data_IF_704786725236
#
_entry.id   IF_704786725236
#
_cell.length_a   1.000
_cell.length_b   1.000
_cell.length_c   1.000
_cell.angle_alpha   90.00
_cell.angle_beta   90.00
_cell.angle_gamma   90.00
#
_symmetry.space_group_name_H-M   'P 1'
#
loop_
_entity.id
_entity.type
_entity.pdbx_description
1 polymer ?
#
# COMPACT_ATOMS: atom_id res chain seq x y z
N UNK A 1 -61.44 18.42 -15.96
CA UNK A 1 -60.83 18.35 -14.55
C UNK A 1 -60.61 17.05 -14.58
N UNK A 2 -59.33 16.80 -14.38
CA UNK A 2 -58.56 15.36 -14.38
C UNK A 2 -58.02 15.07 -15.77
N UNK A 3 -56.70 14.52 -16.29
CA UNK A 3 -56.30 13.87 -16.15
C UNK A 3 -54.72 14.09 -16.47
N UNK A 4 -53.54 14.94 -15.66
CA UNK A 4 -52.13 15.32 -16.48
C UNK A 4 -51.51 15.23 -15.41
N UNK A 5 -51.82 14.83 -14.02
CA UNK A 5 -50.99 14.58 -12.70
C UNK A 5 -50.67 13.35 -12.01
N UNK A 6 -51.17 11.89 -13.03
CA UNK A 6 -50.80 10.90 -12.62
C UNK A 6 -49.73 10.31 -12.92
N UNK A 7 -49.61 10.35 -14.33
CA UNK A 7 -48.47 10.10 -15.17
C UNK A 7 -46.85 10.40 -14.47
N UNK A 8 -46.78 11.77 -14.23
CA UNK A 8 -45.32 12.61 -13.96
C UNK A 8 -45.42 11.92 -12.99
N UNK A 9 -45.99 11.86 -11.59
CA UNK A 9 -45.82 11.49 -10.43
C UNK A 9 -45.26 9.49 -10.41
N UNK A 10 -46.16 8.76 -11.35
CA UNK A 10 -45.46 7.11 -11.81
C UNK A 10 -43.58 7.78 -12.00
N UNK A 11 -43.36 8.44 -12.86
CA UNK A 11 -42.19 8.74 -13.57
C UNK A 11 -40.96 8.99 -12.83
N UNK A 12 -41.57 9.90 -12.10
CA UNK A 12 -40.59 10.28 -11.02
C UNK A 12 -40.18 9.19 -9.88
N UNK A 13 -41.69 8.64 -9.29
CA UNK A 13 -41.19 7.42 -8.14
C UNK A 13 -40.25 6.26 -8.87
N UNK A 14 -40.30 6.20 -10.10
CA UNK A 14 -39.66 5.35 -10.72
C UNK A 14 -38.05 5.73 -10.72
N UNK A 15 -37.68 6.84 -11.34
CA UNK A 15 -36.60 7.29 -11.23
C UNK A 15 -36.04 7.27 -10.30
N UNK A 16 -36.88 7.74 -9.03
CA UNK A 16 -35.99 8.06 -7.59
C UNK A 16 -35.88 6.29 -6.98
N UNK A 17 -36.50 5.70 -7.35
CA UNK A 17 -36.65 4.28 -6.99
C UNK A 17 -35.27 3.68 -7.60
N UNK A 18 -34.99 3.94 -9.15
CA UNK A 18 -34.00 3.31 -9.64
C UNK A 18 -32.62 4.13 -8.74
N UNK A 19 -32.43 5.49 -8.72
CA UNK A 19 -31.26 6.10 -8.68
C UNK A 19 -31.12 5.46 -6.89
N UNK A 20 -31.85 5.23 -5.52
CA UNK A 20 -31.84 4.92 -4.65
C UNK A 20 -31.46 3.02 -4.86
N UNK A 21 -31.58 3.01 -5.81
CA UNK A 21 -31.13 1.28 -6.25
C UNK A 21 -29.47 1.56 -6.60
N UNK A 22 -29.27 2.45 -7.68
CA UNK A 22 -27.98 2.35 -8.73
C UNK A 22 -26.54 2.84 -7.34
N UNK A 23 -27.14 3.44 -6.29
CA UNK A 23 -26.33 4.27 -5.42
C UNK A 23 -25.42 3.34 -4.52
N UNK A 24 -26.29 2.40 -3.78
CA UNK A 24 -25.51 0.98 -3.31
C UNK A 24 -24.15 0.65 -3.86
N UNK A 25 -24.31 0.43 -5.48
CA UNK A 25 -23.45 -0.18 -6.24
C UNK A 25 -22.23 0.90 -6.94
N UNK A 26 -22.72 1.77 -6.54
CA UNK A 26 -21.33 3.14 -7.01
C UNK A 26 -21.24 3.22 -5.65
N UNK A 27 -21.55 3.28 -4.34
CA UNK A 27 -21.06 3.46 -3.37
C UNK A 27 -19.92 2.49 -2.79
N UNK A 28 -20.50 1.13 -3.43
CA UNK A 28 -19.34 -0.51 -3.27
C UNK A 28 -17.99 0.09 -4.21
N UNK A 29 -18.09 0.49 -5.37
CA UNK A 29 -16.96 0.45 -6.08
C UNK A 29 -16.16 1.76 -5.36
N UNK A 30 -16.54 2.72 -4.73
CA UNK A 30 -15.95 3.84 -4.42
C UNK A 30 -15.57 3.82 -3.01
N UNK A 31 -15.97 2.71 -2.27
CA UNK A 31 -15.52 2.76 -1.10
C UNK A 31 -15.43 1.13 -0.55
N UNK A 32 -13.43 1.16 -1.05
CA UNK A 32 -12.67 0.09 -0.62
C UNK A 32 -12.65 0.34 1.04
N UNK A 33 -13.58 0.84 1.44
CA UNK A 33 -13.03 1.20 3.20
C UNK A 33 -13.78 0.11 3.95
N UNK A 34 -14.99 -0.60 3.63
CA UNK A 34 -15.74 -1.57 4.52
C UNK A 34 -14.95 -2.87 5.11
N UNK A 35 -13.59 -3.11 4.30
CA UNK A 35 -12.83 -3.53 5.01
C UNK A 35 -11.61 -3.15 5.60
N UNK A 36 -12.00 -3.07 7.56
CA UNK A 36 -10.99 -2.25 8.11
C UNK A 36 -9.38 -2.49 8.08
N UNK A 37 -9.00 -3.93 7.40
CA UNK A 37 -7.49 -4.17 7.36
C UNK A 37 -7.10 -3.75 6.00
N UNK A 38 -5.64 -3.42 6.07
CA UNK A 38 -4.32 -3.13 4.99
C UNK A 38 -4.05 -4.48 4.87
N UNK A 39 -2.66 -4.42 4.49
CA UNK A 39 -1.86 -5.16 3.87
C UNK A 39 -1.49 -5.37 5.74
N UNK A 40 -1.23 -6.46 6.02
CA UNK A 40 -0.66 -6.87 6.86
C UNK A 40 0.51 -7.91 7.29
N UNK A 41 1.73 -7.19 8.04
CA UNK A 41 3.30 -7.32 8.14
C UNK A 41 2.78 -7.89 9.82
N UNK A 42 3.84 -8.68 9.94
CA UNK A 42 4.12 -9.21 10.91
C UNK A 42 5.60 -9.63 10.71
N UNK A 43 6.59 -8.98 11.63
CA UNK A 43 7.76 -9.40 12.16
C UNK A 43 8.11 -10.02 13.75
N UNK A 44 8.56 -11.36 13.41
CA UNK A 44 8.64 -11.99 14.48
C UNK A 44 9.71 -11.87 15.29
N UNK A 45 10.28 -10.65 15.45
CA UNK A 45 11.27 -10.21 16.50
C UNK A 45 10.92 -10.58 18.04
N UNK A 46 11.37 -11.75 18.46
CA UNK A 46 11.81 -11.77 19.73
C UNK A 46 12.96 -12.33 19.89
N UNK A 47 13.72 -11.24 20.97
CA UNK A 47 14.96 -10.88 21.47
C UNK A 47 14.54 -11.03 23.26
N UNK A 48 13.74 -11.50 23.86
CA UNK A 48 12.99 -11.09 25.21
C UNK A 48 12.17 -12.28 25.38
N UNK A 49 11.05 -13.35 24.56
CA UNK A 49 9.89 -13.65 25.30
C UNK A 49 8.77 -12.50 25.34
N UNK A 50 8.71 -11.65 25.20
CA UNK A 50 7.31 -10.60 25.15
C UNK A 50 6.49 -11.20 23.88
N UNK A 51 5.47 -11.72 23.92
CA UNK A 51 4.52 -11.60 22.74
C UNK A 51 3.96 -10.83 22.48
N UNK A 52 4.84 -9.77 21.43
CA UNK A 52 4.40 -8.48 20.50
C UNK A 52 3.46 -9.08 19.34
N UNK A 53 2.59 -9.59 19.59
CA UNK A 53 1.12 -9.89 18.08
C UNK A 53 1.04 -8.78 17.52
N UNK A 54 1.73 -7.86 17.16
CA UNK A 54 1.07 -6.67 16.61
C UNK A 54 1.40 -6.95 14.90
N UNK A 55 0.23 -7.26 14.47
CA UNK A 55 0.14 -7.23 12.91
C UNK A 55 0.35 -5.32 12.78
N UNK A 56 0.97 -5.04 11.76
CA UNK A 56 0.95 -3.46 11.52
C UNK A 56 0.48 -3.20 10.05
N UNK A 57 -0.46 -2.44 10.09
CA UNK A 57 -1.37 -2.10 8.86
C UNK A 57 -0.72 -0.93 8.19
N UNK A 58 -0.09 -1.91 6.94
CA UNK A 58 0.03 -0.92 5.83
C UNK A 58 -0.84 -0.36 5.06
N UNK A 59 -0.60 0.57 4.15
CA UNK A 59 -1.38 1.16 2.92
C UNK A 59 -1.63 0.11 1.83
N UNK A 60 -2.64 -0.22 1.18
CA UNK A 60 -2.80 -0.50 -0.04
C UNK A 60 -3.04 -0.51 -1.33
N UNK A 61 -3.13 1.06 -1.26
CA UNK A 61 -3.00 1.80 -2.55
C UNK A 61 -2.34 2.88 -2.61
N UNK A 62 -1.43 3.89 -3.22
CA UNK A 62 -0.57 5.12 -3.11
C UNK A 62 -1.52 6.12 -2.60
N UNK A 63 -3.34 6.07 -2.90
CA UNK A 63 -3.87 6.65 -2.23
C UNK A 63 -4.27 6.76 -0.86
N UNK A 64 -4.44 5.51 -0.17
CA UNK A 64 -4.01 5.05 1.13
C UNK A 64 -2.72 5.21 1.81
N UNK A 65 -1.93 5.41 0.85
CA UNK A 65 -0.36 5.65 1.75
C UNK A 65 -0.45 7.63 2.04
N UNK A 66 -0.65 7.66 1.10
CA UNK A 66 -0.71 9.51 1.05
C UNK A 66 -1.67 10.17 2.42
N UNK A 67 -2.98 9.18 2.20
CA UNK A 67 -3.94 9.46 3.53
C UNK A 67 -3.10 9.14 4.93
N UNK A 68 -2.41 8.81 4.69
CA UNK A 68 -1.89 8.43 6.06
C UNK A 68 -0.55 8.90 6.26
N UNK A 69 0.05 10.43 5.44
CA UNK A 69 1.16 10.84 5.51
C UNK A 69 2.69 9.91 4.47
N UNK A 70 2.35 9.26 3.94
CA UNK A 70 3.39 8.67 3.74
C UNK A 70 3.88 9.46 2.20
N UNK A 71 5.08 9.61 1.88
CA UNK A 71 6.02 10.28 1.24
C UNK A 71 6.01 9.25 -0.17
N UNK A 72 6.08 9.76 -1.71
CA UNK A 72 6.69 9.08 -2.74
C UNK A 72 7.93 9.56 -2.33
N UNK A 73 8.47 8.37 -2.63
CA UNK A 73 10.37 8.75 -2.86
C UNK A 73 11.14 8.42 -3.97
N UNK A 74 12.32 8.58 -4.29
CA UNK A 74 13.20 7.72 -5.45
C UNK A 74 13.65 6.80 -5.07
N UNK A 75 13.90 5.16 -5.70
CA UNK A 75 13.85 4.16 -5.48
C UNK A 75 15.83 4.10 -5.53
N UNK A 76 16.11 3.43 -4.06
CA UNK A 76 17.73 3.31 -4.44
C UNK A 76 17.72 2.08 -5.55
N UNK A 77 17.32 1.38 -6.12
CA UNK A 77 17.47 0.44 -7.54
C UNK A 77 15.97 -0.38 -8.37
N UNK A 78 15.91 -0.64 -9.33
CA UNK A 78 14.93 -1.52 -9.47
C UNK A 78 15.63 -2.72 -10.19
N UNK A 79 14.82 -3.80 -9.99
CA UNK A 79 14.93 -5.08 -10.78
C UNK A 79 14.43 -4.79 -12.13
N UNK A 80 14.35 -5.79 -13.03
CA UNK A 80 14.28 -5.76 -14.55
C UNK A 80 12.60 -5.87 -14.44
N UNK A 81 11.62 -5.33 -15.00
CA UNK A 81 10.20 -5.33 -15.31
C UNK A 81 9.68 -4.69 -14.10
N UNK A 82 10.31 -4.26 -13.16
CA UNK A 82 9.78 -3.46 -11.75
C UNK A 82 9.61 -2.10 -12.17
N UNK A 83 10.19 -1.58 -12.98
CA UNK A 83 10.44 0.09 -12.82
C UNK A 83 9.54 1.01 -12.46
N UNK A 84 8.54 0.64 -13.40
CA UNK A 84 7.04 1.53 -13.17
C UNK A 84 6.80 1.66 -11.99
N UNK A 85 7.33 0.24 -10.79
CA UNK A 85 6.45 0.45 -9.65
C UNK A 85 7.48 1.92 -8.79
N UNK A 86 6.29 2.67 -8.42
CA UNK A 86 6.65 3.05 -7.09
C UNK A 86 6.43 3.39 -5.64
N UNK A 87 7.46 4.06 -5.06
CA UNK A 87 8.05 3.72 -3.53
C UNK A 87 7.09 4.82 -2.60
N UNK A 88 6.45 4.02 -1.68
CA UNK A 88 6.01 4.82 -0.78
C UNK A 88 6.54 4.50 0.74
N UNK A 89 6.84 5.45 1.51
CA UNK A 89 7.72 5.44 2.57
C UNK A 89 6.89 6.53 4.08
N UNK A 90 6.66 5.94 5.04
CA UNK A 90 6.47 6.87 5.86
C UNK A 90 7.59 7.69 6.06
N UNK A 91 6.65 9.31 6.28
CA UNK A 91 7.14 10.20 5.69
C UNK A 91 8.69 10.97 6.94
N UNK A 92 8.31 9.95 8.25
CA UNK A 92 9.37 9.54 8.92
C UNK A 92 10.25 8.60 9.30
N UNK A 93 10.21 7.56 8.74
CA UNK A 93 10.65 6.08 9.02
C UNK A 93 10.68 5.19 7.88
N UNK A 94 12.00 4.87 7.33
CA UNK A 94 11.66 4.26 5.67
C UNK A 94 12.16 2.69 6.07
N UNK A 95 12.09 2.63 7.50
CA UNK A 95 12.57 0.72 7.44
C UNK A 95 11.41 0.10 6.89
N UNK A 96 9.90 0.67 6.51
CA UNK A 96 8.85 -0.66 5.78
C UNK A 96 8.32 0.58 4.96
N UNK A 97 8.28 0.35 3.47
CA UNK A 97 7.60 1.08 2.80
C UNK A 97 7.07 -0.01 1.71
N UNK A 98 6.24 0.61 1.25
CA UNK A 98 5.30 -0.37 -0.28
C UNK A 98 5.83 0.20 -1.38
N UNK A 99 5.71 -0.82 -2.41
CA UNK A 99 5.74 -0.75 -4.07
C UNK A 99 4.51 -0.52 -4.64
N UNK A 100 3.70 0.23 -5.77
CA UNK A 100 2.98 0.38 -6.40
C UNK A 100 2.66 0.47 -7.48
N UNK A 101 1.84 -0.22 -8.10
CA UNK A 101 1.96 -0.44 -9.83
C UNK A 101 1.59 1.00 -10.55
N UNK A 102 1.25 0.63 -11.54
CA UNK A 102 0.39 1.57 -11.98
C UNK A 102 -1.39 1.71 -12.09
N UNK A 103 -1.21 1.34 -11.63
CA UNK A 103 -2.90 0.72 -11.45
C UNK A 103 -2.98 1.17 -9.61
N UNK A 104 -2.25 1.64 -8.99
CA UNK A 104 -1.91 2.36 -7.33
C UNK A 104 -1.81 1.32 -6.93
N UNK A 105 -1.95 -0.14 -6.88
CA UNK A 105 -2.48 -0.80 -5.96
C UNK A 105 -0.76 -1.46 -5.70
N UNK A 106 -0.71 -1.73 -4.29
CA UNK A 106 0.68 -2.23 -3.56
C UNK A 106 0.99 -4.00 -4.37
N UNK A 107 2.05 -3.94 -5.05
CA UNK A 107 2.75 -4.87 -5.69
C UNK A 107 4.30 -5.30 -5.40
N UNK A 108 4.59 -5.04 -3.62
CA UNK A 108 5.51 -5.47 -3.18
C UNK A 108 5.59 -4.20 -1.63
N UNK A 109 6.51 -4.66 -1.45
CA UNK A 109 7.32 -4.00 -0.18
C UNK A 109 8.97 -3.54 -0.62
N UNK A 110 9.07 -2.81 0.48
CA UNK A 110 10.64 -2.56 0.42
C UNK A 110 11.30 -2.32 1.80
N UNK A 111 12.16 -2.93 2.54
CA UNK A 111 12.24 -3.09 3.92
C UNK A 111 13.69 -2.51 4.18
N UNK A 112 14.29 -1.64 5.04
CA UNK A 112 15.39 -0.79 5.31
C UNK A 112 15.67 -1.31 6.64
N UNK A 113 16.92 -1.47 6.96
CA UNK A 113 17.27 -1.81 8.30
C UNK A 113 18.18 -0.32 8.54
N UNK A 114 18.90 0.45 9.17
CA UNK A 114 19.38 1.28 9.90
C UNK A 114 20.69 1.08 9.81
N UNK A 115 21.81 1.26 9.07
CA UNK A 115 23.60 1.04 9.04
C UNK A 115 23.75 0.93 10.50
N UNK A 116 23.74 2.00 11.20
CA UNK A 116 23.89 2.10 12.63
C UNK A 116 23.37 1.30 13.86
N UNK A 117 22.08 0.74 14.05
CA UNK A 117 20.84 0.17 14.48
C UNK A 117 21.75 -1.40 14.18
N UNK A 118 22.22 -1.92 13.23
CA UNK A 118 22.14 -3.07 13.12
C UNK A 118 23.66 -3.81 12.73
N UNK A 119 24.45 -4.79 13.36
CA UNK A 119 25.41 -5.54 13.13
C UNK A 119 25.13 -6.86 12.62
N UNK A 120 25.04 -7.44 11.08
CA UNK A 120 24.83 -7.89 10.65
C UNK A 120 25.82 -9.09 10.73
N UNK A 121 25.27 -10.27 11.23
CA UNK A 121 25.86 -12.01 11.20
C UNK A 121 26.30 -12.43 10.18
N UNK A 122 25.57 -12.24 8.55
CA UNK A 122 25.99 -12.93 7.18
C UNK A 122 26.44 -11.41 6.58
N UNK A 123 26.88 -11.81 5.50
CA UNK A 123 26.93 -10.26 4.29
C UNK A 123 25.86 -10.38 3.66
N UNK A 124 25.46 -8.92 4.17
CA UNK A 124 23.83 -8.77 3.76
C UNK A 124 23.97 -8.31 2.34
N UNK A 125 25.13 -8.04 1.52
CA UNK A 125 25.05 -8.43 0.28
C UNK A 125 24.60 -9.87 -0.57
N UNK A 126 25.57 -10.86 0.12
CA UNK A 126 25.23 -12.23 -0.11
C UNK A 126 23.21 -12.72 0.29
N UNK A 127 23.10 -11.70 0.93
CA UNK A 127 21.20 -11.78 1.20
C UNK A 127 20.45 -10.84 0.35
N UNK A 128 21.16 -10.66 -0.05
CA UNK A 128 20.42 -9.24 -1.80
C UNK A 128 20.24 -7.88 -1.43
N UNK A 129 20.36 -7.42 -0.18
CA UNK A 129 20.23 -6.51 0.54
C UNK A 129 21.77 -5.35 -0.39
N UNK A 130 21.04 -4.21 -0.53
CA UNK A 130 21.69 -3.30 -1.24
C UNK A 130 21.61 -1.89 -0.07
N UNK A 131 22.59 -0.54 -0.77
CA UNK A 131 22.99 0.37 0.47
C UNK A 131 21.99 1.28 -0.11
N UNK A 132 21.26 2.05 1.17
CA UNK A 132 20.34 3.19 0.28
C UNK A 132 20.89 4.06 1.32
N UNK A 133 21.16 5.67 1.23
CA UNK A 133 21.09 6.61 1.99
C UNK A 133 20.26 7.63 1.60
N UNK A 134 19.20 7.84 1.81
CA UNK A 134 17.74 8.88 1.73
C UNK A 134 18.03 10.15 2.57
N UNK A 135 17.28 10.63 2.34
CA UNK A 135 16.98 11.71 3.17
C UNK A 135 16.08 11.19 3.74
N UNK A 136 15.20 11.37 4.84
CA UNK A 136 14.34 11.01 5.91
C UNK A 136 14.73 12.16 7.24
N UNK A 137 13.05 12.88 7.04
CA UNK A 137 13.22 14.27 8.15
C UNK A 137 14.19 14.94 8.00
N UNK A 138 14.41 15.52 6.76
CA UNK A 138 16.37 16.30 6.56
C UNK A 138 17.31 15.81 7.06
N UNK A 139 17.20 14.32 7.61
CA UNK A 139 18.33 13.95 8.06
C UNK A 139 18.91 12.29 6.93
N UNK A 140 20.01 12.86 6.25
CA UNK A 140 20.64 11.59 5.71
C UNK A 140 20.80 10.17 6.39
N UNK A 141 20.47 9.57 6.35
CA UNK A 141 20.20 7.77 6.94
C UNK A 141 20.85 6.80 6.19
N UNK A 142 21.70 5.89 6.47
CA UNK A 142 22.29 4.58 5.76
C UNK A 142 21.32 4.03 5.89
N UNK A 143 21.08 2.92 4.98
CA UNK A 143 19.65 1.48 5.00
C UNK A 143 20.87 0.74 4.18
N UNK A 144 20.77 -0.80 5.47
CA UNK A 144 20.96 -1.79 4.08
C UNK A 144 19.13 -1.95 3.64
N UNK A 145 19.17 -2.27 2.44
CA UNK A 145 17.66 -2.31 1.89
C UNK A 145 17.05 -3.59 0.58
N UNK A 146 16.28 -4.14 0.94
CA UNK A 146 15.83 -5.48 0.33
C UNK A 146 14.34 -4.97 -0.60
N UNK A 147 13.80 -4.77 -1.70
CA UNK A 147 12.72 -4.87 -2.17
C UNK A 147 12.06 -6.35 -2.48
N UNK A 148 10.76 -7.02 -2.02
CA UNK A 148 10.37 -8.08 -2.40
C UNK A 148 8.77 -7.53 -2.97
N UNK A 149 8.68 -8.59 -3.97
CA UNK A 149 7.75 -8.36 -4.93
C UNK A 149 6.35 -8.93 -4.88
N UNK A 150 4.97 -8.84 -4.89
CA UNK A 150 3.91 -9.85 -5.22
C UNK A 150 3.37 -10.29 -6.13
N UNK A 151 4.15 -11.52 -6.41
CA UNK A 151 4.11 -12.20 -7.93
C UNK A 151 2.40 -13.17 -7.21
N UNK A 152 1.33 -12.91 -8.56
CA UNK A 152 0.47 -13.70 -8.36
C UNK A 152 1.05 -14.94 -8.97
N UNK A 153 0.65 -16.25 -8.52
CA UNK A 153 1.12 -17.78 -9.27
C UNK A 153 1.09 -17.80 -10.92
N UNK A 154 0.34 -16.63 -11.83
CA UNK A 154 -0.18 -16.54 -13.15
C UNK A 154 1.19 -16.38 -14.03
N UNK A 155 2.00 -15.90 -13.27
CA UNK A 155 3.12 -14.91 -14.05
C UNK A 155 4.38 -15.87 -14.36
N UNK A 156 4.89 -17.28 -14.27
CA UNK A 156 6.20 -17.57 -14.55
C UNK A 156 7.27 -16.75 -15.60
N UNK A 157 7.85 -15.88 -14.74
CA UNK A 157 9.15 -15.51 -16.07
C UNK A 157 9.89 -16.52 -15.84
N UNK A 158 10.23 -16.55 -16.97
CA UNK A 158 11.34 -17.45 -17.77
C UNK A 158 12.28 -16.44 -18.65
#
# INVERSE_FOLDING_TARGET
MQTVVGTIATTMLRTLALLCLLAPAALSLFFDSTRPVGFRYKFELNPLGFEVTNFLNGPRSNTSAASKGWVNVERPYSAAGYEALQLWCPAKDYSVCILTDETGYTAGMHISIPYDKFTPALDMAELGFKIWSPEVDGTTIKYYTKAQYFVSAGNSFI
#
